data_IF_892987543026
#
_entry.id   IF_892987543026
#
_cell.length_a   1.000
_cell.length_b   1.000
_cell.length_c   1.000
_cell.angle_alpha   90.00
_cell.angle_beta   90.00
_cell.angle_gamma   90.00
#
_symmetry.space_group_name_H-M   'P 1'
#
loop_
_entity.id
_entity.type
_entity.pdbx_description
1 polymer ?
2 polymer ?
3 water ?
#
# COMPACT_ATOMS: atom_id res chain seq x y z
N UNK A 5 -16.69 0.66 11.25
CA UNK A 5 -15.44 1.01 10.51
C UNK A 5 -15.70 1.79 9.19
N UNK A 6 -15.06 2.96 9.13
CA UNK A 6 -15.05 3.92 8.03
C UNK A 6 -14.24 5.03 8.70
N UNK A 7 -13.23 4.56 9.42
CA UNK A 7 -12.30 5.35 10.21
C UNK A 7 -11.21 6.05 9.43
N UNK A 8 -10.62 7.05 10.06
CA UNK A 8 -9.55 7.83 9.47
C UNK A 8 -8.26 7.48 10.21
N UNK A 9 -7.21 7.19 9.45
CA UNK A 9 -5.91 6.87 10.02
C UNK A 9 -5.04 8.13 9.92
N UNK A 10 -4.53 8.60 11.06
CA UNK A 10 -3.71 9.82 11.08
C UNK A 10 -2.23 9.63 11.35
N UNK A 11 -1.43 10.39 10.62
CA UNK A 11 0.03 10.38 10.74
C UNK A 11 0.52 11.83 10.85
N UNK A 12 1.73 12.02 11.37
CA UNK A 12 2.32 13.35 11.48
C UNK A 12 2.58 13.79 10.05
N UNK A 13 2.22 15.04 9.74
CA UNK A 13 2.41 15.57 8.40
C UNK A 13 3.87 15.52 7.97
N UNK A 14 4.73 16.26 8.67
CA UNK A 14 6.16 16.30 8.36
C UNK A 14 7.05 16.11 9.60
N UNK A 15 8.27 15.63 9.38
CA UNK A 15 9.22 15.42 10.48
C UNK A 15 10.65 15.58 9.95
N UNK A 16 11.45 16.38 10.67
CA UNK A 16 12.85 16.66 10.32
C UNK A 16 13.84 15.95 11.27
N UNK A 17 14.91 15.38 10.71
CA UNK A 17 15.92 14.67 11.51
C UNK A 17 17.32 14.82 10.90
N UNK A 18 18.30 14.12 11.47
CA UNK A 18 19.70 14.19 11.04
C UNK A 18 20.37 12.84 11.04
N UNK A 19 21.32 12.62 10.13
CA UNK A 19 21.98 11.31 10.13
C UNK A 19 22.54 11.02 11.53
N UNK A 20 22.24 9.83 12.06
CA UNK A 20 22.73 9.46 13.38
C UNK A 20 21.70 9.70 14.47
N UNK A 21 20.64 10.41 14.12
CA UNK A 21 19.58 10.70 15.07
C UNK A 21 18.52 9.62 15.08
N UNK A 22 17.63 9.70 16.05
CA UNK A 22 16.57 8.73 16.16
C UNK A 22 15.24 9.43 15.98
N UNK A 23 14.40 8.89 15.11
CA UNK A 23 13.08 9.47 14.83
C UNK A 23 11.97 8.41 14.94
N UNK A 24 10.80 8.82 15.41
CA UNK A 24 9.68 7.90 15.56
C UNK A 24 8.40 8.40 14.90
N UNK A 25 7.90 7.63 13.94
CA UNK A 25 6.67 7.97 13.22
C UNK A 25 5.52 7.22 13.87
N UNK A 26 4.38 7.88 14.04
CA UNK A 26 3.24 7.22 14.65
C UNK A 26 1.99 7.25 13.74
N UNK A 27 1.06 6.32 14.02
CA UNK A 27 -0.17 6.10 13.26
C UNK A 27 -1.42 5.98 14.20
N UNK A 28 -2.31 6.98 14.16
CA UNK A 28 -3.51 6.99 15.00
C UNK A 28 -4.75 6.48 14.29
N UNK A 29 -5.64 5.87 15.06
CA UNK A 29 -6.91 5.35 14.54
C UNK A 29 -7.98 6.21 15.16
N UNK A 30 -9.00 6.57 14.41
CA UNK A 30 -10.05 7.43 14.96
C UNK A 30 -11.04 6.65 15.82
N UNK A 31 -10.93 5.33 15.80
CA UNK A 31 -11.83 4.46 16.55
C UNK A 31 -11.26 3.95 17.86
N UNK A 32 -10.14 4.51 18.30
CA UNK A 32 -9.54 4.05 19.54
C UNK A 32 -8.15 3.47 19.34
N UNK A 33 -7.57 2.93 20.41
CA UNK A 33 -6.22 2.37 20.37
C UNK A 33 -5.97 1.48 19.17
N UNK A 34 -4.70 1.28 18.84
CA UNK A 34 -4.34 0.44 17.72
C UNK A 34 -3.89 -0.91 18.27
N UNK A 35 -4.62 -1.96 17.90
CA UNK A 35 -4.37 -3.32 18.36
C UNK A 35 -3.39 -4.03 17.43
N UNK A 36 -3.08 -5.28 17.75
CA UNK A 36 -2.20 -6.08 16.91
C UNK A 36 -3.11 -6.71 15.85
N UNK A 37 -4.41 -6.53 16.01
CA UNK A 37 -5.38 -7.10 15.08
C UNK A 37 -5.68 -6.09 13.97
N UNK A 38 -4.97 -4.97 14.01
CA UNK A 38 -5.10 -3.94 12.99
C UNK A 38 -3.98 -4.17 11.97
N UNK A 39 -3.10 -5.11 12.27
CA UNK A 39 -1.98 -5.46 11.39
C UNK A 39 -1.21 -4.27 10.79
N UNK A 40 -0.99 -3.24 11.60
CA UNK A 40 -0.30 -2.04 11.15
C UNK A 40 0.89 -2.35 10.24
N UNK A 41 0.89 -1.75 9.05
CA UNK A 41 1.95 -1.97 8.06
C UNK A 41 2.53 -0.64 7.64
N UNK A 42 3.83 -0.62 7.36
CA UNK A 42 4.49 0.62 6.96
C UNK A 42 5.22 0.47 5.63
N UNK A 43 5.03 1.41 4.72
CA UNK A 43 5.75 1.35 3.44
C UNK A 43 6.36 2.71 3.14
N UNK A 44 7.52 2.69 2.50
CA UNK A 44 8.22 3.91 2.14
C UNK A 44 8.11 4.26 0.64
N UNK A 45 7.90 5.54 0.34
CA UNK A 45 7.83 5.99 -1.05
C UNK A 45 9.05 6.89 -1.41
N UNK A 46 10.00 6.33 -2.16
CA UNK A 46 11.17 7.08 -2.59
C UNK A 46 10.86 7.82 -3.89
N UNK A 47 11.61 8.90 -4.18
CA UNK A 47 11.40 9.70 -5.39
C UNK A 47 11.27 8.79 -6.60
N UNK A 48 10.31 9.13 -7.47
CA UNK A 48 10.03 8.38 -8.69
C UNK A 48 8.91 7.36 -8.42
N UNK A 49 7.99 7.73 -7.53
CA UNK A 49 6.87 6.87 -7.15
C UNK A 49 7.30 5.43 -6.96
N UNK A 50 8.32 5.27 -6.13
CA UNK A 50 8.89 3.97 -5.81
C UNK A 50 8.42 3.57 -4.41
N UNK A 51 7.80 2.41 -4.27
CA UNK A 51 7.35 1.94 -2.96
C UNK A 51 8.12 0.72 -2.47
N UNK A 52 8.32 0.66 -1.16
CA UNK A 52 9.04 -0.44 -0.54
C UNK A 52 8.32 -0.86 0.74
N UNK A 53 8.13 -2.16 0.92
CA UNK A 53 7.49 -2.63 2.13
C UNK A 53 8.54 -2.62 3.23
N UNK A 54 8.22 -2.08 4.39
CA UNK A 54 9.16 -2.02 5.52
C UNK A 54 8.80 -2.94 6.67
N UNK A 55 7.59 -2.76 7.19
CA UNK A 55 7.06 -3.54 8.30
C UNK A 55 5.62 -3.91 7.97
N UNK A 56 5.19 -5.08 8.44
CA UNK A 56 3.83 -5.53 8.25
C UNK A 56 3.47 -6.34 9.48
N UNK A 57 2.23 -6.23 9.93
CA UNK A 57 1.83 -6.99 11.10
C UNK A 57 2.42 -6.42 12.38
N UNK A 58 2.29 -5.11 12.53
CA UNK A 58 2.77 -4.42 13.71
C UNK A 58 4.27 -4.29 13.82
N UNK A 59 4.99 -5.41 13.76
CA UNK A 59 6.44 -5.38 13.91
C UNK A 59 7.28 -6.37 13.11
N UNK A 60 6.68 -7.00 12.12
CA UNK A 60 7.44 -7.94 11.30
C UNK A 60 8.10 -7.17 10.17
N UNK A 61 9.43 -7.18 10.19
CA UNK A 61 10.24 -6.49 9.20
C UNK A 61 10.45 -7.31 7.92
N UNK A 62 10.01 -6.75 6.80
CA UNK A 62 10.14 -7.40 5.51
C UNK A 62 11.58 -7.83 5.29
N UNK A 63 11.78 -9.04 4.75
CA UNK A 63 13.16 -9.48 4.52
C UNK A 63 13.89 -8.48 3.64
N UNK A 64 15.17 -8.25 3.94
CA UNK A 64 15.94 -7.31 3.14
C UNK A 64 15.88 -5.84 3.55
N UNK A 65 15.10 -5.53 4.58
CA UNK A 65 15.00 -4.15 5.08
C UNK A 65 16.07 -3.94 6.14
N UNK A 66 16.69 -2.75 6.17
CA UNK A 66 17.73 -2.43 7.15
C UNK A 66 17.29 -2.65 8.60
N UNK A 67 18.23 -2.85 9.51
CA UNK A 67 17.90 -3.07 10.92
C UNK A 67 17.63 -1.78 11.67
N UNK A 68 17.91 -0.64 11.04
CA UNK A 68 17.67 0.65 11.66
C UNK A 68 16.17 0.92 11.78
N UNK A 69 15.38 0.19 10.99
CA UNK A 69 13.92 0.31 10.98
C UNK A 69 13.28 -0.76 11.86
N UNK A 70 12.22 -0.39 12.56
CA UNK A 70 11.53 -1.33 13.42
C UNK A 70 10.19 -0.73 13.80
N UNK A 71 9.18 -1.59 13.93
CA UNK A 71 7.84 -1.14 14.27
C UNK A 71 7.35 -1.72 15.57
N UNK A 72 6.38 -1.06 16.18
CA UNK A 72 5.84 -1.52 17.43
C UNK A 72 4.61 -0.72 17.76
N UNK A 73 3.99 -1.02 18.90
CA UNK A 73 2.83 -0.26 19.35
C UNK A 73 3.37 0.57 20.52
N UNK A 74 2.95 1.82 20.61
CA UNK A 74 3.43 2.69 21.67
C UNK A 74 2.28 3.57 22.11
N UNK A 75 1.52 3.08 23.07
CA UNK A 75 0.38 3.82 23.56
C UNK A 75 -0.81 3.40 22.73
N UNK A 76 -1.60 4.39 22.32
CA UNK A 76 -2.78 4.15 21.50
C UNK A 76 -2.42 4.09 20.04
N UNK A 77 -1.12 4.06 19.73
CA UNK A 77 -0.72 4.08 18.34
C UNK A 77 0.29 3.05 17.91
N UNK A 78 0.54 3.04 16.60
CA UNK A 78 1.52 2.14 16.01
C UNK A 78 2.71 3.05 15.74
N UNK A 79 3.92 2.51 15.89
CA UNK A 79 5.10 3.34 15.69
C UNK A 79 6.20 2.69 14.89
N UNK A 80 6.78 3.48 13.99
CA UNK A 80 7.89 3.04 13.15
C UNK A 80 9.10 3.85 13.61
N UNK A 81 10.13 3.18 14.11
CA UNK A 81 11.31 3.88 14.61
C UNK A 81 12.57 3.65 13.79
N UNK A 82 13.18 4.75 13.36
CA UNK A 82 14.42 4.68 12.61
C UNK A 82 15.50 5.04 13.63
N UNK A 83 16.33 4.07 14.02
CA UNK A 83 17.38 4.31 15.00
C UNK A 83 18.73 4.55 14.29
N UNK A 84 19.10 5.83 14.24
CA UNK A 84 20.31 6.28 13.57
C UNK A 84 19.94 6.60 12.13
N UNK A 85 19.08 7.60 11.93
CA UNK A 85 18.63 7.98 10.59
C UNK A 85 19.79 8.17 9.63
N UNK A 86 19.50 8.06 8.34
CA UNK A 86 20.52 8.22 7.32
C UNK A 86 19.97 9.07 6.19
N UNK A 87 20.84 9.74 5.46
CA UNK A 87 20.40 10.60 4.38
C UNK A 87 19.43 9.95 3.42
N UNK A 88 19.72 8.73 2.97
CA UNK A 88 18.83 8.08 2.00
C UNK A 88 17.48 7.65 2.55
N UNK A 89 17.18 8.04 3.79
CA UNK A 89 15.91 7.68 4.41
C UNK A 89 14.88 8.77 4.23
N UNK A 90 15.29 9.82 3.55
CA UNK A 90 14.40 10.93 3.29
C UNK A 90 13.35 10.43 2.31
N UNK A 91 12.09 10.42 2.74
CA UNK A 91 11.00 9.94 1.91
C UNK A 91 9.65 10.18 2.59
N UNK A 92 8.57 9.71 1.97
CA UNK A 92 7.24 9.83 2.56
C UNK A 92 6.92 8.43 3.03
N UNK A 93 6.51 8.31 4.29
CA UNK A 93 6.21 7.02 4.88
C UNK A 93 4.71 6.89 5.12
N UNK A 94 4.18 5.69 4.88
CA UNK A 94 2.74 5.45 5.07
C UNK A 94 2.46 4.28 5.99
N UNK A 95 1.32 4.34 6.67
CA UNK A 95 0.88 3.22 7.49
C UNK A 95 -0.47 2.78 6.96
N UNK A 96 -0.71 1.49 7.03
CA UNK A 96 -1.95 0.90 6.59
C UNK A 96 -2.41 0.18 7.84
N UNK A 97 -3.69 0.27 8.11
CA UNK A 97 -4.28 -0.35 9.28
C UNK A 97 -5.44 -1.19 8.77
N UNK A 98 -5.49 -2.45 9.17
CA UNK A 98 -6.58 -3.34 8.75
C UNK A 98 -7.79 -3.28 9.69
N UNK A 99 -8.93 -2.88 9.14
CA UNK A 99 -10.16 -2.83 9.91
C UNK A 99 -10.89 -4.16 9.71
N UNK A 100 -12.20 -4.21 9.86
CA UNK A 100 -12.86 -5.51 9.74
C UNK A 100 -12.78 -6.22 8.39
N UNK A 101 -13.04 -5.50 7.31
CA UNK A 101 -13.03 -6.09 5.98
C UNK A 101 -12.18 -5.35 4.95
N UNK A 102 -11.57 -4.24 5.35
CA UNK A 102 -10.81 -3.44 4.42
C UNK A 102 -9.54 -2.83 4.99
N UNK A 103 -8.64 -2.41 4.09
CA UNK A 103 -7.41 -1.75 4.47
C UNK A 103 -7.68 -0.27 4.34
N UNK A 104 -7.04 0.54 5.19
CA UNK A 104 -7.18 1.99 5.14
C UNK A 104 -5.81 2.64 5.38
N UNK A 105 -5.30 3.37 4.39
CA UNK A 105 -3.99 4.03 4.50
C UNK A 105 -4.03 5.36 5.25
N UNK A 106 -2.86 5.79 5.71
CA UNK A 106 -2.77 7.07 6.39
C UNK A 106 -2.41 8.13 5.36
N UNK A 107 -2.39 9.39 5.76
CA UNK A 107 -2.05 10.45 4.82
C UNK A 107 -0.58 10.49 4.41
N UNK A 108 0.28 9.81 5.15
CA UNK A 108 1.70 9.81 4.83
C UNK A 108 2.49 10.89 5.56
N UNK A 109 3.73 10.56 5.91
CA UNK A 109 4.62 11.49 6.63
C UNK A 109 5.86 11.83 5.80
N UNK A 110 6.04 13.11 5.53
CA UNK A 110 7.21 13.55 4.78
C UNK A 110 8.43 13.65 5.74
N UNK A 111 9.41 12.77 5.54
CA UNK A 111 10.60 12.78 6.37
C UNK A 111 11.78 13.43 5.65
N UNK A 112 12.26 14.52 6.25
CA UNK A 112 13.39 15.26 5.71
C UNK A 112 14.60 14.99 6.59
N UNK A 113 15.68 14.51 5.98
CA UNK A 113 16.92 14.23 6.71
C UNK A 113 17.95 15.26 6.27
N UNK A 114 18.29 16.20 7.16
CA UNK A 114 19.28 17.24 6.86
C UNK A 114 20.65 16.78 7.28
N UNK B 1 14.07 -11.46 -4.16
CA UNK B 1 13.70 -12.11 -5.46
C UNK B 1 12.20 -12.38 -5.51
N UNK B 2 11.45 -11.38 -5.96
CA UNK B 2 9.99 -11.47 -6.06
C UNK B 2 9.46 -10.20 -6.74
N UNK B 3 9.03 -10.36 -7.99
CA UNK B 3 8.53 -9.24 -8.78
C UNK B 3 7.02 -9.18 -8.96
N UNK B 4 6.54 -7.95 -9.14
CA UNK B 4 5.15 -7.64 -9.38
C UNK B 4 5.20 -6.63 -10.53
N UNK B 5 4.37 -6.84 -11.55
CA UNK B 5 4.34 -5.94 -12.69
C UNK B 5 2.96 -5.68 -13.26
N UNK B 6 2.52 -4.43 -13.19
CA UNK B 6 1.21 -4.04 -13.71
C UNK B 6 1.30 -3.89 -15.23
N UNK B 7 0.18 -4.13 -15.92
CA UNK B 7 0.12 -4.01 -17.38
C UNK B 7 -1.28 -3.52 -17.74
N UNK B 8 -1.40 -2.22 -18.01
CA UNK B 8 -2.69 -1.65 -18.34
C UNK B 8 -2.72 -0.96 -19.69
N UNK B 9 -3.81 -0.26 -20.01
CA UNK B 9 -3.98 0.45 -21.28
C UNK B 9 -3.48 1.90 -21.34
N UNK B 10 -3.24 2.49 -20.17
CA UNK B 10 -2.80 3.87 -20.13
C UNK B 10 -3.93 4.84 -20.43
N UNK B 11 -4.51 4.73 -21.62
CA UNK B 11 -5.61 5.61 -22.03
C UNK B 11 -6.94 4.90 -22.22
N UNK B 12 -8.02 5.51 -21.74
CA UNK B 12 -9.35 4.94 -21.87
C UNK B 12 -10.40 6.05 -21.90
N UNK B 13 -11.60 5.72 -22.38
CA UNK B 13 -12.70 6.67 -22.50
C UNK B 13 -13.64 6.67 -21.30
N UNK B 14 -14.29 7.82 -21.04
CA UNK B 14 -15.25 8.14 -19.97
C UNK B 14 -16.35 7.17 -19.50
N UNK B 15 -16.58 6.07 -20.20
CA UNK B 15 -17.61 5.12 -19.75
C UNK B 15 -17.18 3.69 -20.03
N UNK B 16 -15.98 3.56 -20.58
CA UNK B 16 -15.42 2.26 -20.92
C UNK B 16 -14.93 1.46 -19.72
N UNK B 17 -14.39 0.28 -20.01
CA UNK B 17 -13.87 -0.60 -18.98
C UNK B 17 -12.44 -0.23 -18.62
N UNK B 18 -11.83 -1.10 -17.82
CA UNK B 18 -10.46 -0.95 -17.36
C UNK B 18 -9.99 -2.35 -17.02
N UNK B 19 -8.90 -2.77 -17.63
CA UNK B 19 -8.37 -4.09 -17.34
C UNK B 19 -6.86 -4.06 -17.13
N UNK B 20 -6.45 -4.11 -15.86
CA UNK B 20 -5.03 -4.09 -15.50
C UNK B 20 -4.63 -5.50 -15.10
N UNK B 21 -3.44 -5.93 -15.50
CA UNK B 21 -2.94 -7.28 -15.19
C UNK B 21 -1.61 -7.30 -14.44
N UNK B 22 -1.55 -8.16 -13.42
CA UNK B 22 -0.37 -8.29 -12.58
C UNK B 22 0.34 -9.62 -12.78
N UNK B 23 1.55 -9.57 -13.30
CA UNK B 23 2.34 -10.77 -13.54
C UNK B 23 3.25 -10.90 -12.33
N UNK B 24 3.14 -12.00 -11.60
CA UNK B 24 3.99 -12.11 -10.43
C UNK B 24 4.95 -13.28 -10.44
N UNK B 25 6.17 -13.03 -9.97
CA UNK B 25 7.19 -14.06 -9.90
C UNK B 25 7.84 -14.01 -8.53
N UNK B 26 8.59 -15.05 -8.19
CA UNK B 26 9.24 -15.08 -6.90
C UNK B 26 8.38 -15.75 -5.84
N UNK B 27 7.15 -16.10 -6.22
CA UNK B 27 6.25 -16.77 -5.30
C UNK B 27 5.04 -17.42 -6.00
N UNK B 28 4.09 -17.93 -5.21
CA UNK B 28 2.90 -18.56 -5.76
C UNK B 28 1.60 -17.95 -5.21
N UNK B 29 0.76 -17.46 -6.12
CA UNK B 29 -0.51 -16.84 -5.74
C UNK B 29 -1.39 -17.71 -4.86
N UNK B 30 -1.01 -18.97 -4.72
CA UNK B 30 -1.77 -19.91 -3.91
C UNK B 30 -1.57 -19.69 -2.42
N UNK B 31 -0.40 -19.21 -2.04
CA UNK B 31 -0.10 -18.99 -0.63
C UNK B 31 -0.28 -17.54 -0.15
N UNK B 32 -0.05 -16.56 -1.02
CA UNK B 32 -0.19 -15.15 -0.63
C UNK B 32 -1.29 -14.41 -1.39
N UNK B 33 -1.94 -13.46 -0.72
CA UNK B 33 -2.98 -12.68 -1.38
C UNK B 33 -2.37 -11.50 -2.10
N UNK B 34 -3.10 -10.88 -3.03
CA UNK B 34 -2.56 -9.73 -3.74
C UNK B 34 -3.52 -8.58 -3.62
N UNK B 35 -2.99 -7.38 -3.42
CA UNK B 35 -3.81 -6.18 -3.28
C UNK B 35 -3.72 -5.25 -4.47
N UNK B 36 -4.73 -4.41 -4.62
CA UNK B 36 -4.72 -3.43 -5.70
C UNK B 36 -4.88 -2.09 -5.01
N UNK B 37 -4.01 -1.15 -5.38
CA UNK B 37 -4.01 0.18 -4.78
C UNK B 37 -3.71 1.24 -5.83
N UNK B 38 -4.41 2.37 -5.71
CA UNK B 38 -4.21 3.48 -6.63
C UNK B 38 -3.90 4.78 -5.87
N UNK B 39 -3.12 5.65 -6.50
CA UNK B 39 -2.74 6.93 -5.92
C UNK B 39 -2.81 8.00 -7.00
N UNK B 40 -3.68 8.99 -6.82
CA UNK B 40 -3.81 10.04 -7.82
C UNK B 40 -3.13 11.31 -7.31
N UNK B 41 -2.75 12.22 -8.23
CA UNK B 41 -2.10 13.47 -7.86
C UNK B 41 -2.77 14.10 -6.66
N UNK B 42 -2.03 14.94 -5.93
CA UNK B 42 -2.57 15.56 -4.74
C UNK B 42 -2.82 14.43 -3.75
N UNK B 43 -1.78 13.61 -3.58
CA UNK B 43 -1.79 12.43 -2.70
C UNK B 43 -3.12 11.65 -2.68
N UNK B 44 -3.33 10.92 -1.59
CA UNK B 44 -4.53 10.11 -1.48
C UNK B 44 -4.14 8.74 -1.99
N UNK B 45 -3.71 7.88 -1.07
CA UNK B 45 -3.34 6.51 -1.40
C UNK B 45 -4.52 5.64 -0.94
N UNK B 46 -5.27 5.08 -1.89
CA UNK B 46 -6.43 4.26 -1.53
C UNK B 46 -6.37 2.80 -1.98
N UNK B 47 -6.77 1.93 -1.05
CA UNK B 47 -6.81 0.48 -1.26
C UNK B 47 -8.07 0.21 -2.08
N UNK B 48 -7.91 -0.59 -3.14
CA UNK B 48 -9.02 -0.91 -4.02
C UNK B 48 -9.65 -2.24 -3.65
N UNK B 49 -8.82 -3.29 -3.54
CA UNK B 49 -9.32 -4.60 -3.19
C UNK B 49 -8.23 -5.63 -3.01
N UNK B 50 -8.61 -6.86 -2.67
CA UNK B 50 -7.64 -7.93 -2.47
C UNK B 50 -8.20 -9.31 -2.85
N UNK B 51 -7.30 -10.24 -3.18
CA UNK B 51 -7.66 -11.62 -3.50
C UNK B 51 -6.60 -12.54 -2.85
N UNK B 52 -7.02 -13.27 -1.83
CA UNK B 52 -6.12 -14.14 -1.07
C UNK B 52 -5.65 -15.40 -1.79
N UNK B 53 -4.86 -16.21 -1.08
CA UNK B 53 -4.36 -17.46 -1.63
C UNK B 53 -5.56 -18.25 -2.09
N UNK B 54 -6.59 -18.26 -1.25
CA UNK B 54 -7.83 -18.91 -1.58
C UNK B 54 -8.51 -17.84 -2.43
N UNK B 55 -9.19 -18.26 -3.49
CA UNK B 55 -9.84 -17.30 -4.35
C UNK B 55 -10.81 -16.30 -3.73
N UNK B 56 -10.73 -16.09 -2.42
CA UNK B 56 -11.64 -15.13 -1.78
C UNK B 56 -11.14 -13.71 -1.94
N UNK B 57 -12.07 -12.80 -2.20
CA UNK B 57 -11.76 -11.39 -2.44
C UNK B 57 -12.51 -10.39 -1.54
N UNK B 58 -11.91 -9.21 -1.38
CA UNK B 58 -12.47 -8.11 -0.58
C UNK B 58 -12.29 -6.81 -1.38
N UNK B 59 -13.33 -5.99 -1.38
CA UNK B 59 -13.31 -4.76 -2.15
C UNK B 59 -13.60 -3.51 -1.34
N UNK B 60 -13.24 -2.36 -1.91
CA UNK B 60 -13.48 -1.07 -1.27
C UNK B 60 -14.98 -0.85 -1.42
N UNK B 61 -15.67 -0.62 -0.30
CA UNK B 61 -17.12 -0.42 -0.32
C UNK B 61 -17.62 0.67 -1.27
N UNK B 62 -16.96 1.83 -1.26
CA UNK B 62 -17.36 2.94 -2.13
C UNK B 62 -16.84 2.76 -3.56
N UNK B 63 -16.69 1.51 -3.98
CA UNK B 63 -16.21 1.19 -5.32
C UNK B 63 -16.80 -0.17 -5.71
N UNK B 64 -17.18 -0.93 -4.69
CA UNK B 64 -17.75 -2.26 -4.81
C UNK B 64 -18.50 -2.54 -6.12
N UNK B 65 -19.43 -1.66 -6.48
CA UNK B 65 -20.21 -1.85 -7.69
C UNK B 65 -19.48 -1.75 -9.01
N UNK B 66 -18.16 -1.56 -8.99
CA UNK B 66 -17.44 -1.43 -10.25
C UNK B 66 -16.23 -2.31 -10.46
N UNK B 67 -15.59 -2.77 -9.39
CA UNK B 67 -14.42 -3.60 -9.62
C UNK B 67 -14.60 -5.07 -9.37
N UNK B 68 -13.54 -5.80 -9.69
CA UNK B 68 -13.49 -7.24 -9.54
C UNK B 68 -12.02 -7.63 -9.66
N UNK B 69 -11.61 -8.63 -8.89
CA UNK B 69 -10.24 -9.11 -8.92
C UNK B 69 -10.31 -10.59 -9.22
N UNK B 70 -9.58 -11.01 -10.24
CA UNK B 70 -9.59 -12.39 -10.69
C UNK B 70 -8.15 -12.84 -10.72
N UNK B 71 -7.91 -14.12 -11.01
CA UNK B 71 -6.54 -14.62 -11.09
C UNK B 71 -6.46 -16.06 -11.57
N UNK B 72 -5.34 -16.36 -12.22
CA UNK B 72 -5.03 -17.67 -12.76
C UNK B 72 -3.75 -18.10 -12.06
N UNK B 73 -3.89 -19.02 -11.11
CA UNK B 73 -2.76 -19.52 -10.35
C UNK B 73 -1.72 -20.23 -11.19
N UNK B 74 -2.17 -21.03 -12.15
CA UNK B 74 -1.24 -21.76 -13.00
C UNK B 74 -0.42 -20.85 -13.90
N UNK B 75 -0.92 -19.63 -14.13
CA UNK B 75 -0.24 -18.64 -14.97
C UNK B 75 0.36 -17.48 -14.19
N UNK B 76 0.11 -17.47 -12.88
CA UNK B 76 0.62 -16.45 -11.94
C UNK B 76 0.23 -15.03 -12.30
N UNK B 77 -1.07 -14.79 -12.48
CA UNK B 77 -1.53 -13.47 -12.84
C UNK B 77 -2.80 -13.09 -12.11
N UNK B 78 -2.82 -11.90 -11.52
CA UNK B 78 -4.03 -11.41 -10.87
C UNK B 78 -4.54 -10.40 -11.88
N UNK B 79 -5.84 -10.32 -12.06
CA UNK B 79 -6.40 -9.38 -13.01
C UNK B 79 -7.18 -8.42 -12.15
N UNK B 80 -7.52 -7.28 -12.73
CA UNK B 80 -8.30 -6.26 -12.05
C UNK B 80 -9.29 -5.82 -13.12
N UNK B 81 -10.52 -5.52 -12.74
CA UNK B 81 -11.47 -5.05 -13.72
C UNK B 81 -12.47 -4.04 -13.17
N UNK B 82 -12.41 -2.83 -13.71
CA UNK B 82 -13.33 -1.79 -13.30
C UNK B 82 -14.11 -1.38 -14.53
N UNK B 83 -15.10 -0.51 -14.34
CA UNK B 83 -15.88 -0.01 -15.47
C UNK B 83 -16.67 1.21 -15.03
N UNK B 84 -17.35 1.86 -15.97
CA UNK B 84 -18.10 3.07 -15.67
C UNK B 84 -17.07 4.12 -15.21
N UNK B 85 -15.85 4.00 -15.73
CA UNK B 85 -14.74 4.88 -15.37
C UNK B 85 -15.03 6.34 -15.66
N UNK B 86 -14.41 7.23 -14.88
CA UNK B 86 -14.55 8.68 -15.05
C UNK B 86 -13.26 9.34 -14.62
N UNK B 87 -13.23 10.67 -14.63
CA UNK B 87 -12.03 11.42 -14.26
C UNK B 87 -11.37 10.93 -12.98
N UNK B 88 -12.13 10.88 -11.90
CA UNK B 88 -11.59 10.43 -10.63
C UNK B 88 -10.71 9.20 -10.75
N UNK B 89 -11.07 8.30 -11.66
CA UNK B 89 -10.32 7.06 -11.85
C UNK B 89 -8.91 7.20 -12.41
N UNK B 90 -8.53 8.40 -12.81
CA UNK B 90 -7.18 8.60 -13.32
C UNK B 90 -6.25 8.55 -12.10
N UNK B 91 -5.23 7.70 -12.15
CA UNK B 91 -4.30 7.56 -11.04
C UNK B 91 -3.24 6.56 -11.41
N UNK B 92 -2.49 6.08 -10.43
CA UNK B 92 -1.47 5.09 -10.71
C UNK B 92 -1.90 3.85 -9.95
N UNK B 93 -2.06 2.75 -10.67
CA UNK B 93 -2.53 1.50 -10.09
C UNK B 93 -1.43 0.51 -9.80
N UNK B 94 -1.38 0.00 -8.57
CA UNK B 94 -0.35 -0.98 -8.20
C UNK B 94 -0.94 -2.28 -7.64
N UNK B 95 -0.28 -3.40 -7.92
CA UNK B 95 -0.69 -4.68 -7.37
C UNK B 95 0.43 -5.04 -6.42
N UNK B 96 0.12 -4.98 -5.14
CA UNK B 96 1.10 -5.23 -4.10
C UNK B 96 0.71 -6.36 -3.16
N UNK B 97 1.65 -6.71 -2.29
CA UNK B 97 1.48 -7.67 -1.20
C UNK B 97 2.39 -8.86 -0.97
N UNK B 98 2.50 -9.06 0.34
CA UNK B 98 3.22 -10.08 1.07
C UNK B 98 2.75 -9.55 2.42
N UNK B 99 1.71 -8.71 2.31
CA UNK B 99 1.01 -7.98 3.37
C UNK B 99 1.57 -6.56 3.23
N UNK B 100 1.73 -6.13 1.97
CA UNK B 100 2.29 -4.83 1.59
C UNK B 100 3.83 -4.88 1.57
N UNK B 101 4.39 -6.07 1.75
CA UNK B 101 5.85 -6.27 1.76
C UNK B 101 6.55 -5.95 0.44
N UNK B 102 5.87 -6.20 -0.68
CA UNK B 102 6.44 -5.95 -2.01
C UNK B 102 5.47 -5.22 -2.92
N UNK B 103 5.99 -4.33 -3.76
CA UNK B 103 5.16 -3.56 -4.69
C UNK B 103 5.66 -3.68 -6.12
N UNK B 104 4.89 -3.13 -7.06
CA UNK B 104 5.27 -3.18 -8.45
C UNK B 104 5.33 -1.77 -8.97
N UNK B 105 6.02 -1.57 -10.09
CA UNK B 105 6.16 -0.25 -10.71
C UNK B 105 4.89 0.60 -10.76
N UNK B 106 3.79 0.00 -11.21
CA UNK B 106 2.54 0.72 -11.32
C UNK B 106 2.21 1.01 -12.78
N UNK B 107 0.97 1.43 -13.04
CA UNK B 107 0.52 1.77 -14.39
C UNK B 107 -0.28 3.04 -14.32
N UNK B 108 0.03 3.98 -15.21
CA UNK B 108 -0.72 5.20 -15.22
C UNK B 108 -2.02 4.96 -15.96
N UNK B 109 -3.02 5.76 -15.64
CA UNK B 109 -4.30 5.68 -16.28
C UNK B 109 -4.94 7.06 -16.32
N UNK B 110 -5.14 7.57 -17.52
CA UNK B 110 -5.77 8.87 -17.72
C UNK B 110 -7.06 8.57 -18.48
N UNK B 111 -8.19 9.06 -17.99
CA UNK B 111 -9.44 8.79 -18.66
C UNK B 111 -9.89 9.96 -19.52
N UNK B 112 -10.24 9.63 -20.77
CA UNK B 112 -10.73 10.54 -21.83
C UNK B 112 -9.81 10.54 -23.07
#
# INVERSE_FOLDING_TARGET
>A
MADYADAVVTQESALTTSPGETVTLTCRSSTGAVTTSNYASWVQEKPDHLFTGLIGGTNNRAPGVPARFSGSLIGDKAALTITGAQTEDEAIYFCALWYSNHWVFGGGTKLTVLGGGGGSGGGGSGGGGSGGGGS
>B
DVQLQESGPGLVAPSQSLSITCTVSGFSLTDYGVNWVRQSPGKGLEWLGVIWGDGITDYNSALKSRLSVTKDNSKSQVFLKMNSLQSGDSARYYCVTGLFDYWGQGTTLTVSSASGADHHHHHH
#
